data_IF_138201867143
#
_entry.id   IF_138201867143
#
_cell.length_a   1.000
_cell.length_b   1.000
_cell.length_c   1.000
_cell.angle_alpha   90.00
_cell.angle_beta   90.00
_cell.angle_gamma   90.00
#
_symmetry.space_group_name_H-M   'P 1'
#
loop_
_entity.id
_entity.type
_entity.pdbx_description
1 polymer ?
#
# COMPACT_ATOMS: atom_id res chain seq x y z
N UNK A 1 8.57 22.51 -17.18
CA UNK A 1 9.25 21.02 -18.00
C UNK A 1 9.36 19.93 -17.31
N UNK A 2 10.60 19.61 -16.20
CA UNK A 2 10.50 18.29 -15.22
C UNK A 2 9.50 17.63 -15.25
N UNK A 3 8.87 18.28 -14.67
CA UNK A 3 7.29 18.16 -13.75
C UNK A 3 6.19 17.31 -14.46
N UNK A 4 6.25 18.31 -15.55
CA UNK A 4 5.37 18.27 -16.75
C UNK A 4 5.43 16.80 -17.61
N UNK A 5 6.92 16.35 -17.43
CA UNK A 5 7.44 15.36 -18.57
C UNK A 5 7.34 14.39 -17.21
N UNK A 6 7.71 14.10 -16.36
CA UNK A 6 7.78 13.39 -15.10
C UNK A 6 6.60 12.55 -15.08
N UNK A 7 5.60 13.81 -14.67
CA UNK A 7 4.17 13.10 -14.38
C UNK A 7 3.24 12.84 -15.49
N UNK A 8 3.49 13.75 -16.88
CA UNK A 8 2.61 13.38 -18.08
C UNK A 8 1.78 14.15 -18.29
N UNK A 9 1.95 15.13 -17.53
CA UNK A 9 0.44 16.32 -17.09
C UNK A 9 0.01 16.96 -18.49
N UNK A 10 -1.39 17.17 -19.03
CA UNK A 10 -1.61 17.97 -19.83
C UNK A 10 -1.26 19.20 -19.60
N UNK A 11 -2.07 20.53 -20.59
CA UNK A 11 -1.88 21.61 -20.60
C UNK A 11 -2.79 22.24 -19.55
N UNK A 12 -3.95 21.44 -19.41
CA UNK A 12 -4.76 22.27 -18.19
C UNK A 12 -4.31 21.71 -16.39
N UNK A 13 -3.89 20.78 -16.61
CA UNK A 13 -3.01 19.82 -15.37
C UNK A 13 -2.30 20.82 -14.98
N UNK A 14 -0.87 21.41 -15.80
CA UNK A 14 -0.13 22.11 -15.80
C UNK A 14 -0.52 23.36 -15.14
N UNK A 15 -1.51 24.36 -15.81
CA UNK A 15 -2.19 25.62 -15.34
C UNK A 15 -2.82 25.47 -14.14
N UNK A 16 -3.68 24.19 -13.79
CA UNK A 16 -4.17 24.05 -12.35
C UNK A 16 -3.00 24.54 -11.15
N UNK A 17 -2.04 23.34 -11.60
CA UNK A 17 -0.48 23.39 -10.82
C UNK A 17 -0.27 24.54 -10.61
N UNK A 18 0.24 25.70 -11.44
CA UNK A 18 0.86 26.52 -11.60
C UNK A 18 0.17 27.95 -10.73
N UNK A 19 -1.03 27.56 -10.66
CA UNK A 19 -2.16 28.09 -10.14
C UNK A 19 -1.94 27.94 -8.76
N UNK A 20 -2.21 26.84 -8.23
CA UNK A 20 -2.05 26.47 -6.85
C UNK A 20 -0.97 26.38 -6.41
N UNK A 21 0.45 26.70 -7.01
CA UNK A 21 1.79 26.91 -6.44
C UNK A 21 1.55 28.67 -6.45
N UNK A 22 1.06 29.36 -7.08
CA UNK A 22 1.06 30.60 -6.79
C UNK A 22 0.42 31.09 -5.35
N UNK A 23 -0.71 30.56 -5.76
CA UNK A 23 -1.70 30.49 -4.47
C UNK A 23 -1.02 30.21 -2.89
N UNK A 24 -0.86 29.08 -2.99
CA UNK A 24 0.29 28.42 -1.75
C UNK A 24 1.46 29.38 -1.49
N UNK A 25 1.81 29.82 -2.24
CA UNK A 25 3.07 31.01 -1.86
C UNK A 25 2.36 32.38 -1.22
N UNK A 26 0.96 32.87 -1.77
CA UNK A 26 0.23 33.61 -1.02
C UNK A 26 -0.19 33.75 -0.03
N UNK A 27 -0.46 32.24 0.86
CA UNK A 27 -0.50 31.94 2.09
C UNK A 27 -2.39 31.76 1.94
N UNK A 28 -2.73 31.61 0.20
CA UNK A 28 -4.06 31.21 0.01
C UNK A 28 -4.63 30.29 0.05
N UNK A 29 -5.62 29.81 -0.03
CA UNK A 29 -6.78 28.42 -0.06
C UNK A 29 -7.32 28.35 -1.37
N UNK A 30 -7.37 27.49 -2.22
CA UNK A 30 -8.34 27.51 -3.60
C UNK A 30 -9.70 26.32 -3.22
N UNK A 31 -10.30 26.88 -3.78
CA UNK A 31 -11.69 26.18 -3.39
C UNK A 31 -11.36 25.35 -5.15
N UNK A 32 -11.74 23.82 -5.35
CA UNK A 32 -12.26 23.01 -6.04
C UNK A 32 -12.72 23.16 -7.11
N UNK A 33 -13.53 24.39 -7.06
CA UNK A 33 -14.62 24.66 -8.24
C UNK A 33 -14.02 26.24 -8.75
N UNK A 34 -13.05 26.82 -7.75
CA UNK A 34 -12.72 28.09 -8.76
C UNK A 34 -11.09 27.25 -9.33
N UNK A 35 -10.87 26.13 -9.16
CA UNK A 35 -9.90 25.93 -9.80
C UNK A 35 -10.19 25.40 -11.16
N UNK A 36 -11.44 24.88 -11.11
CA UNK A 36 -11.79 23.94 -12.09
C UNK A 36 -12.57 25.20 -13.86
N UNK A 37 -12.94 25.75 -12.78
CA UNK A 37 -13.10 26.83 -13.30
C UNK A 37 -12.34 28.06 -14.12
N UNK A 38 -10.75 27.68 -13.99
CA UNK A 38 -9.74 28.53 -14.41
C UNK A 38 -9.47 27.97 -15.77
N UNK A 39 -10.20 26.47 -15.82
CA UNK A 39 -9.32 25.85 -17.58
C UNK A 39 -10.82 25.37 -17.79
N UNK A 40 -11.37 25.97 -17.73
CA UNK A 40 -13.22 26.00 -18.25
C UNK A 40 -13.82 27.34 -18.89
N UNK A 41 -14.66 27.56 -20.17
CA UNK A 41 -15.00 28.16 -20.73
C UNK A 41 -16.27 28.54 -20.68
N UNK A 42 -17.03 27.46 -20.59
CA UNK A 42 -18.59 27.24 -19.84
C UNK A 42 -18.85 26.14 -18.84
N UNK A 43 -19.88 26.13 -18.55
CA UNK A 43 -20.56 24.90 -17.62
C UNK A 43 -20.51 23.78 -17.78
N UNK A 44 -20.58 23.47 -19.13
CA UNK A 44 -20.02 22.18 -19.92
C UNK A 44 -18.87 21.53 -19.21
N UNK A 45 -18.17 22.50 -19.37
CA UNK A 45 -16.58 22.27 -19.61
C UNK A 45 -16.16 22.48 -17.88
N UNK A 46 -17.11 22.81 -17.01
CA UNK A 46 -16.80 22.74 -15.73
C UNK A 46 -17.45 21.20 -14.83
N UNK A 47 -18.20 21.13 -16.04
CA UNK A 47 -18.76 19.51 -15.43
C UNK A 47 -17.73 18.77 -15.43
N UNK A 48 -17.56 18.25 -16.75
CA UNK A 48 -16.70 17.43 -17.61
C UNK A 48 -14.99 17.47 -16.89
N UNK A 49 -14.18 18.87 -16.84
CA UNK A 49 -13.34 19.24 -16.08
C UNK A 49 -13.14 18.72 -14.45
N UNK A 50 -14.22 18.67 -13.82
CA UNK A 50 -13.93 18.00 -12.55
C UNK A 50 -12.96 16.48 -12.59
N UNK A 51 -13.35 15.69 -13.82
CA UNK A 51 -12.16 14.59 -14.39
C UNK A 51 -10.68 15.32 -13.50
N UNK A 52 -10.49 15.94 -13.76
CA UNK A 52 -8.79 16.45 -13.37
C UNK A 52 -8.92 16.47 -11.69
N UNK A 53 -9.46 16.03 -11.00
CA UNK A 53 -9.83 16.37 -9.51
C UNK A 53 -9.95 15.19 -9.15
N UNK A 54 -10.66 14.07 -9.95
CA UNK A 54 -10.76 12.53 -9.53
C UNK A 54 -9.91 12.10 -9.05
N UNK A 55 -10.18 10.40 -7.78
CA UNK A 55 -9.61 10.05 -7.71
C UNK A 55 -8.81 9.60 -8.35
N UNK A 56 -8.84 8.64 -9.94
CA UNK A 56 -8.10 8.46 -10.78
C UNK A 56 -7.22 9.36 -11.24
N UNK A 57 -7.32 10.49 -11.38
CA UNK A 57 -6.61 11.79 -12.06
C UNK A 57 -5.27 11.49 -11.86
N UNK A 58 -4.45 12.23 -12.71
CA UNK A 58 -2.83 12.46 -12.85
C UNK A 58 -2.18 13.61 -11.72
N UNK A 59 -3.12 14.55 -11.71
CA UNK A 59 -2.66 15.05 -10.77
C UNK A 59 -3.10 14.69 -9.05
N UNK A 60 -4.32 14.25 -8.69
CA UNK A 60 -4.35 13.02 -7.52
C UNK A 60 -3.86 11.62 -7.25
N UNK A 61 -3.72 10.98 -8.33
CA UNK A 61 -3.05 9.64 -8.42
C UNK A 61 -1.71 10.01 -8.20
N UNK A 62 -0.73 11.00 -8.53
CA UNK A 62 0.44 11.03 -8.60
C UNK A 62 1.08 11.78 -7.00
N UNK A 63 -0.28 12.07 -6.22
CA UNK A 63 0.12 13.34 -5.05
C UNK A 63 0.92 13.98 -5.41
N UNK A 64 -0.26 14.80 -6.51
CA UNK A 64 0.56 16.51 -6.73
C UNK A 64 -0.18 17.25 -6.22
N UNK A 65 -1.30 17.34 -6.36
CA UNK A 65 -2.08 18.28 -5.59
C UNK A 65 -3.18 16.63 -4.32
N UNK A 66 -3.42 17.92 -3.26
CA UNK A 66 -4.32 16.74 -1.60
C UNK A 66 -5.50 17.41 -1.97
N UNK A 67 -6.70 17.18 -1.53
CA UNK A 67 -8.22 17.05 -1.61
C UNK A 67 -8.05 17.51 0.18
N UNK A 68 -8.30 18.37 0.50
CA UNK A 68 -9.19 18.62 2.05
C UNK A 68 -10.48 18.70 1.64
N UNK A 69 -11.22 17.42 2.74
CA UNK A 69 -12.56 17.93 2.93
C UNK A 69 -12.99 18.74 4.31
N UNK A 70 -13.23 20.32 4.30
CA UNK A 70 -13.57 20.66 5.29
C UNK A 70 -14.48 20.38 6.01
N UNK A 71 -14.06 19.85 7.50
CA UNK A 71 -15.01 19.26 8.18
C UNK A 71 -15.78 20.19 9.24
N UNK A 72 -16.18 21.14 8.84
CA UNK A 72 -16.26 22.49 9.97
C UNK A 72 -17.33 23.38 8.92
N UNK A 73 -18.60 23.15 9.20
CA UNK A 73 -19.79 23.74 9.35
C UNK A 73 -20.14 23.77 7.63
N UNK A 74 -21.10 22.88 7.35
CA UNK A 74 -22.15 23.06 6.30
C UNK A 74 -21.59 23.55 4.96
N UNK A 75 -20.40 24.49 4.65
CA UNK A 75 -19.83 24.95 3.66
C UNK A 75 -19.60 24.04 2.34
N UNK A 76 -20.12 24.03 1.19
CA UNK A 76 -19.89 23.32 0.01
C UNK A 76 -18.43 23.88 -0.70
N UNK A 77 -17.75 23.15 -0.18
CA UNK A 77 -16.54 23.53 -1.01
C UNK A 77 -15.13 22.80 -0.21
N UNK A 78 -14.32 21.61 -0.94
CA UNK A 78 -13.40 20.97 -0.36
C UNK A 78 -11.87 21.87 -1.09
N UNK A 79 -11.43 21.91 -0.19
CA UNK A 79 -10.12 23.28 -0.32
C UNK A 79 -9.15 21.95 -1.26
N UNK A 80 -8.29 22.44 -2.17
CA UNK A 80 -7.28 22.05 -2.89
C UNK A 80 -6.16 22.72 -2.71
N UNK A 81 -4.86 21.74 -2.36
CA UNK A 81 -3.43 22.45 -2.37
C UNK A 81 -2.37 21.31 -2.74
N UNK A 82 -1.27 22.04 -3.60
CA UNK A 82 -0.50 21.29 -3.94
C UNK A 82 0.23 21.00 -2.55
N UNK A 83 0.78 19.89 -2.64
CA UNK A 83 1.56 18.48 -1.40
C UNK A 83 2.83 19.34 -1.25
N UNK A 84 3.30 19.41 0.09
CA UNK A 84 4.58 19.96 0.37
C UNK A 84 5.89 19.10 -1.02
N UNK A 85 5.56 18.21 -1.06
CA UNK A 85 6.35 17.55 -2.01
C UNK A 85 6.61 18.09 -3.17
N UNK A 86 5.88 18.17 -3.89
CA UNK A 86 5.86 19.24 -5.20
C UNK A 86 6.28 20.68 -4.85
N UNK A 87 5.67 21.14 -3.70
CA UNK A 87 5.73 22.78 -3.59
C UNK A 87 7.48 22.72 -3.62
N UNK A 88 8.07 21.78 -2.52
CA UNK A 88 9.80 21.91 -2.72
C UNK A 88 10.27 21.71 -3.92
N UNK A 89 9.61 20.63 -4.51
CA UNK A 89 10.08 20.35 -6.02
C UNK A 89 10.31 21.25 -6.66
N UNK A 90 9.18 22.19 -6.59
CA UNK A 90 8.80 23.06 -7.59
C UNK A 90 10.00 24.61 -7.70
N UNK A 91 9.84 24.28 -6.04
CA UNK A 91 10.40 25.97 -4.99
C UNK A 91 11.92 26.32 -4.98
N UNK A 92 12.77 24.68 -4.33
CA UNK A 92 14.03 24.52 -4.33
C UNK A 92 14.95 23.76 -5.38
N UNK A 93 13.93 23.30 -6.13
CA UNK A 93 14.58 22.42 -7.51
C UNK A 93 15.82 21.09 -6.42
N UNK A 94 14.86 20.74 -5.72
CA UNK A 94 15.59 19.37 -4.91
C UNK A 94 14.91 18.50 -4.82
N UNK A 95 14.68 17.22 -5.30
CA UNK A 95 14.16 15.84 -5.62
C UNK A 95 14.15 15.35 -3.72
N UNK A 96 12.37 15.36 -3.48
CA UNK A 96 12.28 14.88 -2.37
C UNK A 96 12.65 13.31 -2.29
N UNK A 97 13.50 13.00 -1.13
CA UNK A 97 13.61 11.62 -0.61
C UNK A 97 12.74 10.86 -0.53
N UNK A 98 12.97 9.50 -0.45
CA UNK A 98 11.94 8.50 -0.64
C UNK A 98 11.54 8.33 1.24
N UNK A 99 12.42 8.65 1.91
CA UNK A 99 12.34 8.71 3.49
C UNK A 99 11.47 9.90 4.08
N UNK A 100 11.48 10.98 3.23
CA UNK A 100 10.76 12.16 3.80
C UNK A 100 9.41 12.16 3.15
N UNK A 101 9.55 11.54 2.45
CA UNK A 101 8.11 10.99 1.59
C UNK A 101 7.39 10.48 2.54
N UNK A 102 7.74 9.07 2.99
CA UNK A 102 7.07 8.19 3.79
C UNK A 102 6.86 8.95 4.79
N UNK A 103 7.98 9.28 5.81
CA UNK A 103 7.69 10.22 6.91
C UNK A 103 5.92 10.98 6.86
N UNK A 104 5.85 11.87 5.71
CA UNK A 104 5.58 12.48 5.70
C UNK A 104 3.99 11.87 5.65
N UNK A 105 4.14 10.94 5.02
CA UNK A 105 2.39 9.98 4.80
C UNK A 105 2.40 9.58 6.29
N UNK A 106 3.14 8.98 7.01
CA UNK A 106 2.86 8.29 8.17
C UNK A 106 2.41 9.36 8.96
N UNK A 107 2.95 10.32 9.00
CA UNK A 107 2.90 11.37 10.32
C UNK A 107 1.14 11.49 10.59
N UNK A 108 1.26 11.40 12.09
CA UNK A 108 0.23 11.10 12.65
C UNK A 108 -0.62 10.10 12.65
N UNK A 109 -0.10 8.98 11.78
CA UNK A 109 -0.96 7.28 11.54
C UNK A 109 -0.24 6.35 12.35
N UNK A 110 -1.25 6.39 13.64
CA UNK A 110 -0.78 5.14 14.49
C UNK A 110 -0.83 3.55 14.54
N UNK A 111 -1.65 4.04 13.15
CA UNK A 111 -1.86 2.14 11.97
C UNK A 111 -0.38 1.38 12.39
N UNK A 112 0.49 2.39 11.96
CA UNK A 112 1.73 1.87 11.08
C UNK A 112 3.00 1.88 12.10
N UNK A 113 4.17 0.74 12.40
CA UNK A 113 5.30 0.58 12.43
C UNK A 113 5.99 0.21 11.32
N UNK A 114 7.04 1.65 11.05
CA UNK A 114 8.04 1.61 9.69
C UNK A 114 9.49 0.98 10.59
N UNK A 115 10.08 0.15 9.99
CA UNK A 115 11.36 -0.51 10.60
C UNK A 115 12.02 -0.60 9.12
N UNK A 116 13.32 -0.70 9.29
CA UNK A 116 14.02 -1.01 8.74
C UNK A 116 15.12 -2.54 9.20
N UNK A 117 14.69 -3.41 8.58
CA UNK A 117 14.94 -4.65 9.02
C UNK A 117 16.72 -4.83 8.74
N UNK A 118 16.81 -5.60 10.29
CA UNK A 118 18.91 -5.72 10.01
C UNK A 118 18.71 -7.43 9.42
N UNK A 119 17.45 -7.86 9.42
CA UNK A 119 17.85 -9.69 9.42
C UNK A 119 18.03 -9.87 7.70
N UNK A 120 18.73 -10.64 7.56
CA UNK A 120 19.16 -10.89 6.35
C UNK A 120 18.26 -12.39 6.10
N UNK A 121 18.49 -13.03 4.55
CA UNK A 121 18.14 -14.51 4.62
C UNK A 121 18.79 -15.64 4.90
N UNK A 122 20.19 -15.23 5.28
CA UNK A 122 21.05 -15.64 5.81
C UNK A 122 20.96 -16.43 7.54
N UNK A 123 20.58 -15.29 8.19
CA UNK A 123 20.18 -15.05 9.99
C UNK A 123 18.96 -16.21 9.63
N UNK A 124 18.35 -16.49 8.80
CA UNK A 124 17.13 -17.01 9.24
C UNK A 124 16.90 -18.61 8.86
N UNK A 125 16.90 -19.34 10.25
CA UNK A 125 17.12 -20.53 10.27
C UNK A 125 15.75 -21.43 10.01
N UNK A 126 16.34 -21.97 8.85
CA UNK A 126 15.10 -22.71 7.51
C UNK A 126 15.53 -23.25 7.10
N UNK A 127 14.82 -24.97 6.13
CA UNK A 127 15.22 -25.40 5.45
C UNK A 127 15.79 -25.07 4.21
N UNK A 128 16.55 -25.54 3.74
CA UNK A 128 17.31 -24.79 2.88
C UNK A 128 16.72 -24.49 1.59
N UNK A 129 15.39 -26.13 0.92
CA UNK A 129 14.28 -26.39 0.02
C UNK A 129 13.52 -24.77 0.25
N UNK A 130 12.83 -24.40 1.34
CA UNK A 130 12.05 -23.55 2.06
C UNK A 130 12.53 -22.04 1.86
N UNK A 131 13.59 -21.68 1.88
CA UNK A 131 14.42 -20.45 1.50
C UNK A 131 14.72 -20.65 0.29
N UNK A 132 14.89 -21.36 -0.79
CA UNK A 132 15.43 -21.36 -1.87
C UNK A 132 13.79 -20.93 -2.59
N UNK A 133 12.57 -21.61 -1.95
CA UNK A 133 11.40 -21.46 -2.38
C UNK A 133 10.99 -20.12 -2.20
N UNK A 134 11.42 -19.81 -1.13
CA UNK A 134 10.91 -17.99 -0.76
C UNK A 134 11.44 -16.93 -1.94
N UNK A 135 13.07 -17.18 -2.17
CA UNK A 135 14.03 -16.83 -2.86
C UNK A 135 13.32 -17.00 -4.45
N UNK A 136 12.92 -18.09 -5.03
CA UNK A 136 12.70 -18.26 -6.08
C UNK A 136 11.59 -18.03 -6.69
N UNK A 137 10.48 -17.51 -5.76
CA UNK A 137 9.11 -16.72 -5.94
C UNK A 137 9.09 -15.30 -5.45
N UNK A 138 9.66 -14.73 -4.85
CA UNK A 138 10.14 -13.59 -4.62
C UNK A 138 11.03 -13.19 -6.16
N UNK A 139 11.87 -13.72 -6.66
CA UNK A 139 12.67 -13.48 -8.00
C UNK A 139 11.57 -13.78 -9.19
N UNK A 140 10.84 -14.34 -9.24
CA UNK A 140 9.77 -14.63 -10.13
C UNK A 140 8.86 -13.75 -9.95
N UNK A 141 9.01 -12.63 -9.16
CA UNK A 141 8.14 -11.29 -9.01
C UNK A 141 8.57 -10.15 -9.28
N UNK A 142 10.13 -10.03 -9.17
CA UNK A 142 10.90 -8.92 -9.94
C UNK A 142 11.33 -9.17 -10.92
N UNK A 143 11.63 -10.81 -11.63
CA UNK A 143 11.64 -10.74 -13.15
C UNK A 143 10.34 -10.79 -13.82
N UNK A 144 10.26 -9.61 -14.22
CA UNK A 144 8.91 -9.06 -15.31
C UNK A 144 8.15 -9.87 -15.99
N UNK A 145 7.59 -10.39 -15.25
CA UNK A 145 6.48 -10.99 -15.60
C UNK A 145 5.80 -10.59 -17.38
N UNK A 146 5.96 -9.23 -17.19
CA UNK A 146 5.01 -8.28 -18.22
C UNK A 146 6.52 -8.38 -19.62
N UNK A 147 7.30 -8.94 -19.31
CA UNK A 147 8.93 -9.01 -20.74
C UNK A 147 8.32 -10.47 -21.14
N UNK A 148 8.36 -11.72 -20.14
CA UNK A 148 8.00 -13.14 -20.60
C UNK A 148 6.53 -12.70 -21.38
N UNK A 149 5.42 -12.39 -20.71
CA UNK A 149 4.64 -12.42 -21.57
C UNK A 149 3.92 -11.34 -23.32
N UNK A 150 5.56 -10.28 -22.74
CA UNK A 150 5.18 -9.80 -24.07
C UNK A 150 6.31 -10.70 -24.83
N UNK A 151 6.96 -11.45 -24.54
CA UNK A 151 8.22 -12.59 -25.70
C UNK A 151 6.99 -13.04 -26.26
N UNK A 152 6.04 -13.61 -25.41
CA UNK A 152 4.97 -14.80 -25.71
C UNK A 152 3.99 -14.21 -26.05
N UNK A 153 3.68 -13.50 -26.49
CA UNK A 153 2.49 -12.48 -27.24
C UNK A 153 1.12 -12.89 -26.56
N UNK A 154 1.44 -13.32 -25.43
CA UNK A 154 -0.03 -13.41 -24.65
C UNK A 154 -0.20 -11.60 -24.09
N UNK A 155 0.36 -10.84 -24.47
CA UNK A 155 -0.25 -9.48 -24.20
C UNK A 155 -0.61 -8.83 -25.27
N UNK A 156 -2.20 -9.33 -25.57
CA UNK A 156 -3.07 -9.09 -26.24
C UNK A 156 -3.74 -7.21 -26.14
N UNK A 157 -3.22 -6.69 -26.05
CA UNK A 157 -3.50 -5.30 -25.33
C UNK A 157 -5.10 -5.11 -25.36
N UNK A 158 -5.23 -5.75 -24.32
CA UNK A 158 -7.14 -5.55 -23.97
C UNK A 158 -6.96 -4.12 -23.32
N UNK A 159 -7.51 -2.73 -23.46
CA UNK A 159 -7.56 -1.19 -23.68
C UNK A 159 -6.79 -0.78 -22.82
N UNK A 160 -5.76 -0.35 -23.71
CA UNK A 160 -5.16 1.23 -23.79
C UNK A 160 -6.71 1.90 -23.61
N UNK A 161 -7.00 1.99 -22.17
CA UNK A 161 -8.38 2.97 -22.01
C UNK A 161 -7.00 4.26 -21.87
N UNK A 162 -7.37 5.27 -22.89
CA UNK A 162 -6.66 6.38 -23.15
C UNK A 162 -6.64 7.53 -21.52
N UNK A 163 -4.87 7.48 -21.69
CA UNK A 163 -4.54 8.17 -20.60
C UNK A 163 -4.02 7.76 -19.55
N UNK A 164 -3.64 6.94 -19.51
CA UNK A 164 -2.85 6.03 -18.19
C UNK A 164 -1.35 6.44 -18.28
N UNK A 165 -0.85 6.81 -17.64
CA UNK A 165 0.50 6.96 -17.12
C UNK A 165 1.21 5.96 -17.42
N UNK A 166 2.93 5.57 -18.38
CA UNK A 166 3.60 4.52 -18.65
C UNK A 166 4.35 4.40 -17.27
N UNK A 167 3.92 4.47 -16.04
CA UNK A 167 4.78 4.29 -14.99
C UNK A 167 3.93 2.72 -14.77
N UNK A 168 5.15 1.25 -15.17
CA UNK A 168 4.51 0.43 -14.49
C UNK A 168 3.97 -0.06 -13.84
N UNK A 169 2.81 -0.90 -13.98
CA UNK A 169 1.82 -0.86 -12.58
C UNK A 169 2.42 -2.49 -12.16
N UNK A 170 3.70 -2.35 -11.20
CA UNK A 170 3.74 -3.63 -10.21
C UNK A 170 2.84 -4.52 -9.67
N UNK A 171 2.22 -5.37 -10.35
CA UNK A 171 1.23 -6.12 -9.91
C UNK A 171 1.33 -6.64 -8.21
N UNK A 172 0.36 -6.41 -7.59
CA UNK A 172 0.41 -6.56 -6.33
C UNK A 172 0.86 -7.97 -5.99
N UNK A 173 1.57 -8.37 -4.95
CA UNK A 173 2.34 -9.21 -4.24
C UNK A 173 1.67 -9.89 -2.75
N UNK A 174 0.98 -10.78 -2.72
CA UNK A 174 0.38 -11.59 -1.35
C UNK A 174 1.43 -12.51 -1.11
N UNK A 175 1.88 -12.74 0.29
CA UNK A 175 2.00 -13.74 0.86
C UNK A 175 1.52 -14.10 1.91
N UNK A 176 1.45 -14.93 2.35
CA UNK A 176 1.08 -16.00 4.04
C UNK A 176 2.26 -16.48 4.15
N UNK A 177 2.52 -15.85 5.65
CA UNK A 177 3.59 -16.64 6.40
C UNK A 177 2.19 -17.66 7.49
N UNK A 178 2.36 -19.05 7.35
CA UNK A 178 1.93 -19.70 8.69
C UNK A 178 2.66 -20.66 9.00
N UNK A 179 1.97 -21.35 10.56
CA UNK A 179 2.79 -22.06 11.43
C UNK A 179 2.16 -21.55 12.77
N UNK A 180 2.93 -22.74 13.66
CA UNK A 180 2.55 -22.07 15.25
C UNK A 180 3.46 -20.75 15.72
N UNK A 181 3.00 -20.65 16.85
CA UNK A 181 3.29 -18.98 17.40
C UNK A 181 5.10 -19.72 18.11
N UNK A 182 5.65 -18.35 17.58
CA UNK A 182 7.18 -18.63 17.92
C UNK A 182 7.90 -19.20 16.71
N UNK A 183 7.45 -19.43 15.85
CA UNK A 183 8.46 -19.95 14.87
C UNK A 183 8.88 -19.28 13.57
N UNK A 184 9.17 -18.24 13.89
CA UNK A 184 10.00 -16.84 13.81
C UNK A 184 9.23 -15.72 12.17
N UNK A 185 7.50 -16.16 12.39
CA UNK A 185 7.12 -15.32 11.18
C UNK A 185 7.05 -13.83 10.89
N UNK A 186 7.05 -12.96 12.07
CA UNK A 186 7.39 -11.77 11.89
C UNK A 186 9.04 -11.66 11.42
N UNK A 187 9.98 -12.38 12.38
CA UNK A 187 11.59 -12.33 12.06
C UNK A 187 11.46 -12.72 10.07
N UNK A 188 10.90 -13.55 9.65
CA UNK A 188 11.29 -14.00 8.56
C UNK A 188 10.62 -13.13 7.52
N UNK A 189 9.23 -12.18 7.64
CA UNK A 189 8.76 -10.83 7.07
C UNK A 189 9.94 -9.84 6.95
N UNK A 190 10.73 -9.59 7.68
CA UNK A 190 11.56 -8.52 7.95
C UNK A 190 12.65 -8.86 6.97
N UNK A 191 13.32 -10.39 7.16
CA UNK A 191 14.49 -11.14 6.16
C UNK A 191 13.59 -10.95 4.70
N UNK A 192 12.48 -11.12 4.67
CA UNK A 192 12.00 -10.52 3.18
C UNK A 192 12.27 -9.69 2.79
N UNK A 193 11.81 -8.45 3.37
CA UNK A 193 12.03 -7.52 3.54
C UNK A 193 13.16 -6.86 2.77
N UNK A 194 14.48 -7.49 3.88
CA UNK A 194 15.83 -7.20 3.15
C UNK A 194 16.37 -7.68 2.29
N UNK A 195 15.52 -9.06 2.07
CA UNK A 195 15.98 -9.67 0.78
C UNK A 195 15.74 -8.50 -0.79
N UNK A 196 14.21 -7.98 -0.20
CA UNK A 196 13.66 -7.30 -1.44
C UNK A 196 14.18 -5.81 -1.43
N UNK A 197 15.10 -5.09 -0.50
CA UNK A 197 16.17 -4.26 -0.63
C UNK A 197 15.08 -3.20 -0.38
N UNK A 198 13.92 -3.66 0.87
CA UNK A 198 12.68 -3.00 1.17
C UNK A 198 12.41 -2.61 2.48
N UNK A 199 12.36 -1.71 3.08
CA UNK A 199 12.14 -1.13 4.74
C UNK A 199 10.18 -1.88 5.07
N UNK A 200 10.17 -2.55 5.64
CA UNK A 200 8.89 -2.94 6.58
C UNK A 200 8.26 -2.36 7.49
N UNK A 201 6.82 -1.94 6.73
CA UNK A 201 5.81 -1.72 7.58
C UNK A 201 4.97 -2.38 7.95
N UNK A 202 4.64 -2.18 9.29
CA UNK A 202 4.48 -3.46 10.19
C UNK A 202 2.55 -2.91 10.66
N UNK A 203 1.88 -3.37 10.72
CA UNK A 203 0.32 -3.12 11.45
C UNK A 203 0.27 -4.73 12.11
N UNK A 204 -0.66 -4.23 13.29
CA UNK A 204 -0.95 -5.00 14.00
C UNK A 204 -2.90 -5.08 13.93
N UNK A 205 -3.37 -6.21 13.66
CA UNK A 205 -4.66 -6.28 12.75
C UNK A 205 -5.39 -5.85 14.86
N UNK A 206 -4.96 -5.76 15.50
CA UNK A 206 -5.55 -5.50 16.78
C UNK A 206 -5.65 -4.10 17.19
N UNK A 207 -4.83 -3.37 16.49
CA UNK A 207 -5.21 -1.85 16.18
C UNK A 207 -6.22 -1.27 15.37
N UNK A 208 -6.41 -2.07 14.51
CA UNK A 208 -7.76 -2.14 13.61
C UNK A 208 -8.93 -1.86 14.17
N UNK A 209 -9.10 -3.03 15.07
CA UNK A 209 -10.37 -2.94 15.81
C UNK A 209 -10.68 -1.96 17.38
N UNK A 210 -11.97 -1.56 16.56
CA UNK A 210 -12.07 -0.51 18.19
C UNK A 210 -13.50 -0.95 18.74
N UNK A 211 -13.98 -0.83 20.07
CA UNK A 211 -15.12 -0.82 20.26
C UNK A 211 -16.15 -0.48 19.95
N UNK A 212 -16.03 0.66 19.03
CA UNK A 212 -17.08 1.75 18.36
C UNK A 212 -17.20 1.14 17.08
N UNK A 213 -18.67 1.16 17.20
CA UNK A 213 -19.34 0.84 15.71
C UNK A 213 -18.99 1.08 14.51
N UNK A 214 -18.37 0.75 13.52
CA UNK A 214 -17.78 1.32 12.11
C UNK A 214 -16.47 1.89 12.16
N UNK A 215 -15.94 2.65 13.33
CA UNK A 215 -14.66 2.58 13.49
C UNK A 215 -13.80 1.82 12.77
N UNK A 216 -14.10 0.05 13.09
CA UNK A 216 -12.86 -1.02 12.61
C UNK A 216 -12.92 -0.66 10.86
N UNK A 217 -14.12 -0.86 10.12
CA UNK A 217 -14.01 -0.49 8.64
C UNK A 217 -13.74 0.86 8.38
N UNK A 218 -13.64 1.87 9.59
CA UNK A 218 -12.94 2.70 8.70
C UNK A 218 -11.15 2.59 8.87
N UNK A 219 -10.67 2.14 9.64
CA UNK A 219 -9.54 1.81 9.63
C UNK A 219 -8.78 0.97 9.09
N UNK A 220 -9.49 -0.29 8.72
CA UNK A 220 -9.39 -1.01 7.22
C UNK A 220 -9.43 -0.48 6.16
N UNK A 221 -9.78 0.62 6.05
CA UNK A 221 -10.35 1.68 4.19
C UNK A 221 -8.98 2.45 4.94
N UNK A 222 -8.55 3.10 5.82
CA UNK A 222 -7.80 3.87 5.83
C UNK A 222 -5.90 3.53 5.68
N UNK A 223 -6.07 1.97 6.35
CA UNK A 223 -5.02 1.30 6.16
C UNK A 223 -4.35 0.90 4.79
N UNK A 224 -5.89 0.47 3.97
CA UNK A 224 -5.57 -0.07 2.30
C UNK A 224 -5.04 1.40 1.54
N UNK A 225 -6.14 2.88 1.81
CA UNK A 225 -5.92 3.87 1.29
C UNK A 225 -4.02 4.55 1.57
N UNK A 226 -3.92 4.43 2.35
CA UNK A 226 -2.48 5.16 3.42
C UNK A 226 -1.37 4.10 2.40
N UNK A 227 -1.46 2.76 2.64
CA UNK A 227 -0.49 2.03 1.99
C UNK A 227 -0.41 2.32 0.46
N UNK A 228 -1.43 1.98 0.01
CA UNK A 228 -1.82 2.76 -1.75
C UNK A 228 -0.96 3.87 -1.85
N UNK A 229 -1.17 5.08 -1.07
CA UNK A 229 -0.68 6.14 -1.17
C UNK A 229 0.91 6.23 -1.68
N UNK A 230 1.32 5.39 0.06
CA UNK A 230 2.82 5.24 -0.04
C UNK A 230 3.21 4.28 -1.29
N UNK A 231 2.26 3.52 -2.07
CA UNK A 231 3.10 2.61 -3.36
C UNK A 231 3.01 3.53 -4.72
N UNK A 232 2.37 4.55 -4.25
CA UNK A 232 2.07 5.33 -5.27
C UNK A 232 3.27 6.61 -6.10
N UNK A 233 3.29 7.33 -4.32
CA UNK A 233 4.33 8.36 -4.29
C UNK A 233 6.08 8.17 -3.90
N UNK A 234 6.04 6.79 -3.02
CA UNK A 234 7.36 6.25 -2.85
C UNK A 234 7.97 5.05 -4.09
N UNK A 235 9.40 5.61 -4.72
CA UNK A 235 9.60 4.72 -5.70
C UNK A 235 10.26 3.50 -5.42
N UNK A 236 10.62 3.25 -4.21
CA UNK A 236 11.13 2.19 -3.07
C UNK A 236 9.92 1.85 -2.07
N UNK A 237 8.11 1.51 -2.15
CA UNK A 237 7.41 1.37 -1.39
C UNK A 237 8.15 0.16 -0.57
N UNK A 238 8.18 0.64 0.82
CA UNK A 238 7.69 -0.71 1.81
C UNK A 238 7.43 -1.71 1.52
N UNK A 239 7.51 -2.94 2.33
CA UNK A 239 6.30 -4.23 2.31
C UNK A 239 5.46 -4.08 3.37
N UNK A 240 4.36 -4.08 3.36
CA UNK A 240 3.23 -4.17 4.39
C UNK A 240 3.39 -5.71 4.91
N UNK A 241 3.72 -5.73 6.29
CA UNK A 241 3.27 -6.55 7.14
C UNK A 241 2.05 -6.56 7.68
N UNK A 242 0.82 -7.36 7.63
CA UNK A 242 -0.54 -7.87 8.36
C UNK A 242 -0.05 -8.49 9.27
N UNK A 243 0.71 -8.55 10.85
CA UNK A 243 0.66 -8.94 11.78
C UNK A 243 -0.78 -10.08 12.36
N UNK A 244 -0.62 -11.20 12.58
CA UNK A 244 -1.71 -11.89 13.69
C UNK A 244 -2.89 -11.59 12.77
N UNK A 245 -2.93 -11.75 11.15
CA UNK A 245 -4.35 -11.90 10.76
C UNK A 245 -5.19 -13.21 10.85
N UNK A 246 -4.91 -13.75 12.25
CA UNK A 246 -5.97 -14.95 12.52
C UNK A 246 -7.68 -14.68 12.39
N UNK A 247 -7.49 -13.06 13.34
CA UNK A 247 -9.00 -12.66 13.35
C UNK A 247 -10.02 -12.70 12.17
N UNK A 248 -9.36 -12.36 10.92
CA UNK A 248 -10.22 -12.05 9.55
C UNK A 248 -9.83 -13.30 8.47
N UNK A 249 -9.00 -13.95 8.73
CA UNK A 249 -8.80 -15.32 7.64
C UNK A 249 -9.53 -16.31 8.06
N UNK A 250 -10.27 -15.89 9.14
CA UNK A 250 -11.02 -17.57 9.57
C UNK A 250 -12.27 -17.46 8.38
N UNK A 251 -12.52 -18.96 8.68
CA UNK A 251 -13.93 -19.37 7.95
C UNK A 251 -16.04 -18.57 8.39
N UNK A 252 -16.21 -17.61 7.45
CA UNK A 252 -17.38 -16.82 7.58
C UNK A 252 -18.27 -17.45 8.52
N UNK A 253 -18.59 -16.75 9.28
CA UNK A 253 -19.97 -17.41 10.04
C UNK A 253 -21.18 -17.11 9.33
N UNK A 254 -21.78 -18.88 8.60
CA UNK A 254 -22.57 -18.80 7.99
C UNK A 254 -24.06 -18.42 8.62
N UNK A 255 -24.26 -18.75 10.36
CA UNK A 255 -25.31 -18.08 10.77
C UNK A 255 -24.66 -16.77 11.67
N UNK A 256 -25.51 -15.68 11.05
CA UNK A 256 -25.09 -14.13 11.54
C UNK A 256 -26.50 -14.09 12.93
N UNK A 257 -25.79 -14.30 14.33
CA UNK A 257 -26.84 -14.11 14.96
C UNK A 257 -27.04 -13.30 15.67
N UNK A 258 -25.28 -12.15 15.68
CA UNK A 258 -25.54 -11.18 16.11
C UNK A 258 -24.67 -10.18 15.88
N UNK A 259 -24.99 -8.68 15.83
CA UNK A 259 -24.00 -7.60 14.72
C UNK A 259 -22.94 -7.78 15.31
N UNK A 260 -22.34 -8.55 16.33
CA UNK A 260 -20.97 -8.63 15.99
C UNK A 260 -20.66 -9.93 14.87
N UNK A 261 -21.12 -10.55 14.35
CA UNK A 261 -20.93 -11.74 13.34
C UNK A 261 -21.13 -10.86 11.92
N UNK A 262 -21.93 -9.77 12.12
CA UNK A 262 -22.13 -8.88 10.81
C UNK A 262 -21.58 -7.85 10.46
N UNK A 263 -20.39 -7.13 11.33
CA UNK A 263 -19.58 -6.29 11.61
C UNK A 263 -18.03 -7.02 11.37
N UNK A 264 -17.78 -8.00 11.66
CA UNK A 264 -16.87 -10.03 11.31
C UNK A 264 -16.83 -9.83 9.97
N UNK A 265 -18.09 -10.00 9.26
CA UNK A 265 -18.20 -10.43 7.91
C UNK A 265 -18.02 -9.07 6.86
N UNK A 266 -18.26 -8.11 7.59
CA UNK A 266 -17.83 -6.61 6.90
C UNK A 266 -16.63 -6.59 6.70
N UNK A 267 -15.86 -6.50 7.93
CA UNK A 267 -14.68 -6.48 8.05
C UNK A 267 -13.31 -7.32 7.07
N UNK A 268 -14.06 -8.63 6.77
CA UNK A 268 -13.51 -9.56 5.59
C UNK A 268 -13.22 -9.48 4.40
N UNK A 269 -15.02 -8.58 4.37
CA UNK A 269 -15.49 -8.14 2.59
C UNK A 269 -14.16 -7.30 2.29
N UNK A 270 -14.11 -6.22 3.39
CA UNK A 270 -12.86 -5.03 3.21
C UNK A 270 -11.45 -5.40 3.14
N UNK A 271 -11.24 -6.56 4.09
CA UNK A 271 -9.89 -6.87 3.71
C UNK A 271 -10.11 -7.84 2.33
N UNK A 272 -10.89 -8.42 1.56
CA UNK A 272 -11.03 -8.85 0.27
C UNK A 272 -10.60 -7.79 -0.61
N UNK A 273 -11.45 -6.89 -0.62
CA UNK A 273 -11.34 -5.63 -1.64
C UNK A 273 -10.08 -5.00 -1.81
N UNK A 274 -9.75 -4.91 -0.82
CA UNK A 274 -8.24 -4.31 -0.13
C UNK A 274 -7.34 -5.54 -0.95
N UNK A 275 -7.24 -6.42 -0.46
CA UNK A 275 -6.50 -7.65 -1.33
C UNK A 275 -6.26 -7.36 -3.23
N UNK A 276 -7.84 -7.33 -3.58
CA UNK A 276 -7.61 -7.64 -5.12
C UNK A 276 -7.21 -6.22 -5.61
N UNK A 277 -7.38 -4.91 -4.86
CA UNK A 277 -6.65 -3.67 -5.43
C UNK A 277 -5.17 -4.10 -4.98
N UNK A 278 -4.49 -4.03 -4.49
CA UNK A 278 -3.32 -3.89 -3.41
C UNK A 278 -2.58 -3.79 -4.93
N UNK A 279 -1.38 -3.45 -4.33
CA UNK A 279 -0.42 -2.98 -5.70
C UNK A 279 1.02 -2.77 -4.36
N UNK A 280 2.01 -3.31 -4.41
CA UNK A 280 3.22 -3.65 -3.97
C UNK A 280 3.17 -5.19 -3.37
N UNK A 281 3.89 -5.04 -1.96
CA UNK A 281 4.12 -6.27 -1.59
C UNK A 281 3.67 -6.59 -0.46
N UNK A 282 2.83 -7.68 0.08
CA UNK A 282 1.85 -7.54 1.34
C UNK A 282 2.54 -8.66 1.85
N UNK A 283 2.69 -9.21 3.36
CA UNK A 283 2.88 -10.27 4.03
C UNK A 283 1.61 -10.12 5.23
N UNK A 284 1.01 -11.50 5.40
CA UNK A 284 0.49 -10.97 6.35
C UNK A 284 0.93 -12.95 6.87
N UNK A 285 0.59 -12.58 8.36
CA UNK A 285 1.14 -14.02 9.29
C UNK A 285 0.03 -14.19 9.88
N UNK A 286 -0.16 -15.80 10.12
CA UNK A 286 -1.09 -16.44 11.07
C UNK A 286 -0.80 -17.54 11.59
N UNK A 287 -1.24 -17.47 12.77
CA UNK A 287 -0.88 -18.89 13.55
C UNK A 287 -1.98 -20.18 12.88
N UNK A 288 -3.19 -19.85 12.14
CA UNK A 288 -4.06 -20.84 12.05
C UNK A 288 -3.63 -21.39 10.21
N UNK A 289 -3.55 -23.03 10.81
CA UNK A 289 -3.06 -23.87 9.82
C UNK A 289 -4.24 -24.38 8.67
N UNK A 290 -5.30 -24.73 9.69
CA UNK A 290 -6.91 -25.60 8.87
C UNK A 290 -7.98 -24.68 8.83
N UNK A 291 -8.18 -23.45 9.08
CA UNK A 291 -9.41 -22.70 8.92
C UNK A 291 -9.51 -21.48 8.20
N UNK A 292 -8.45 -21.28 7.65
CA UNK A 292 -8.99 -20.05 7.05
C UNK A 292 -9.53 -20.59 5.38
N UNK A 293 -10.41 -18.83 5.54
CA UNK A 293 -11.47 -19.09 4.60
C UNK A 293 -11.27 -18.96 3.03
N UNK A 294 -11.64 -19.99 2.21
CA UNK A 294 -11.03 -20.22 1.04
C UNK A 294 -11.38 -19.05 0.01
N UNK A 295 -11.76 -17.70 0.20
CA UNK A 295 -11.95 -16.64 -0.53
C UNK A 295 -10.41 -16.01 -0.52
N UNK A 296 -9.70 -15.94 1.10
CA UNK A 296 -8.83 -15.45 1.28
C UNK A 296 -7.36 -16.46 0.80
N UNK A 297 -7.80 -17.62 1.36
CA UNK A 297 -6.63 -18.58 0.32
C UNK A 297 -6.72 -18.52 -1.18
N UNK A 298 -7.31 -18.11 -1.88
CA UNK A 298 -7.03 -18.06 -3.45
C UNK A 298 -6.40 -16.63 -3.87
N UNK A 299 -6.58 -15.80 -2.59
CA UNK A 299 -6.11 -14.69 -3.24
C UNK A 299 -4.56 -14.62 -2.59
N UNK A 300 -3.86 -15.25 -1.67
CA UNK A 300 -2.17 -15.04 -1.65
C UNK A 300 -2.23 -16.05 -2.73
N UNK A 301 -0.59 -15.38 -3.57
CA UNK A 301 0.00 -15.83 -4.71
C UNK A 301 1.02 -16.83 -4.05
N UNK A 302 1.14 -16.66 -2.79
CA UNK A 302 2.35 -17.68 -1.80
C UNK A 302 2.37 -17.83 -0.76
N UNK A 303 1.93 -19.13 -0.27
CA UNK A 303 1.42 -19.56 1.38
C UNK A 303 2.60 -20.59 1.75
N UNK A 304 3.11 -20.26 2.73
CA UNK A 304 4.64 -20.50 3.47
C UNK A 304 4.12 -21.34 4.80
N UNK A 305 3.93 -22.43 4.89
CA UNK A 305 4.53 -22.96 6.21
C UNK A 305 5.82 -22.56 6.62
N UNK A 306 5.58 -22.03 8.17
CA UNK A 306 7.22 -21.91 8.99
C UNK A 306 6.52 -23.06 9.81
N UNK A 307 7.47 -24.58 10.04
CA UNK A 307 6.70 -25.57 11.12
C UNK A 307 7.85 -24.89 12.59
N UNK A 308 7.71 -25.67 13.23
CA UNK A 308 8.62 -25.48 14.42
C UNK A 308 9.61 -26.22 14.13
N UNK A 309 10.79 -25.39 14.34
CA UNK A 309 12.27 -25.96 14.29
C UNK A 309 12.24 -27.16 14.96
N UNK A 310 13.19 -28.18 14.15
CA UNK A 310 13.87 -29.34 14.27
C UNK A 310 15.14 -29.01 14.98
N UNK A 311 15.73 -30.09 15.36
CA UNK A 311 16.49 -30.14 17.01
C UNK A 311 18.05 -29.50 16.58
N UNK A 312 18.05 -29.75 15.15
CA UNK A 312 19.64 -29.14 14.89
C UNK A 312 18.86 -27.32 14.25
N UNK A 313 18.26 -27.28 13.98
CA UNK A 313 17.74 -25.52 13.56
C UNK A 313 17.82 -25.06 15.13
N UNK A 314 17.23 -26.00 16.03
CA UNK A 314 16.76 -25.38 17.42
C UNK A 314 18.78 -25.04 18.32
N UNK A 315 19.15 -25.87 17.99
CA UNK A 315 20.81 -25.71 18.15
C UNK A 315 21.21 -24.85 17.90
N UNK A 316 21.17 -24.22 16.64
CA UNK A 316 21.73 -22.69 15.78
C UNK A 316 20.92 -21.67 16.59
N UNK A 317 19.49 -21.93 16.93
CA UNK A 317 18.41 -20.67 17.06
C UNK A 317 19.50 -20.77 18.48
N UNK A 318 19.60 -21.27 19.29
CA UNK A 318 20.07 -20.57 20.96
C UNK A 318 21.90 -20.10 20.52
N UNK A 319 22.38 -20.78 19.85
CA UNK A 319 23.98 -20.34 19.48
C UNK A 319 23.80 -18.62 18.95
N UNK A 320 22.44 -18.18 17.81
CA UNK A 320 22.45 -17.03 17.49
C UNK A 320 21.87 -15.82 18.95
N UNK A 321 21.41 -16.79 19.45
CA UNK A 321 21.03 -15.88 20.64
C UNK A 321 21.49 -16.15 22.19
N UNK A 322 22.69 -16.86 21.80
CA UNK A 322 23.44 -16.82 23.83
C UNK A 322 24.72 -16.08 22.97
N UNK A 323 25.03 -15.19 24.46
CA UNK A 323 26.37 -14.48 24.20
C UNK A 323 27.93 -15.71 23.83
N UNK A 324 28.59 -15.51 23.28
CA UNK A 324 29.46 -16.15 22.64
C UNK A 324 30.29 -16.69 24.43
N UNK A 325 30.43 -17.49 24.87
CA UNK A 325 31.13 -18.05 25.92
C UNK A 325 32.93 -17.76 25.78
#
# INVERSE_FOLDING_TARGET
>A
QDIEEKYSLDENEVTMLAYLVKEELDGSTVDVDELIKLVSSDQHEVYRNRQYLSIDAPLVQNGIVELQENMFLMSKGSDVRATPDIMKQIILDTPVDDEERLTQILKGNDLFTLIDPNYTMDDLILAPELKQTIITSIGRYHENVDAVLQDWQLYNGAMDVVGASKKKKEPGLLMLLHGPSGTGKTFASGAIAKHLGKKLLITDISRLQSKWVGESEKNVRRLFNVFERIVRRVDNPPVLLLNEADQFLTTRLSETRSSIDQMQNSLQNLFLEGFERLRGVMIATTNLQDNMDSAFSRRFHLKMELPMPAKDERAKLWNLHLPPT
#
